data_IF_064731923316
#
_entry.id   IF_064731923316
#
_cell.length_a   1.000
_cell.length_b   1.000
_cell.length_c   1.000
_cell.angle_alpha   90.00
_cell.angle_beta   90.00
_cell.angle_gamma   90.00
#
_symmetry.space_group_name_H-M   'P 1'
#
loop_
_entity.id
_entity.type
_entity.pdbx_description
1 polymer ?
#
# COMPACT_ATOMS: atom_id res chain seq x y z
N UNK A 1 4.16 4.97 -36.76
CA UNK A 1 4.11 6.07 -35.91
C UNK A 1 3.51 5.48 -34.12
N UNK A 2 2.70 4.89 -34.31
CA UNK A 2 2.13 4.91 -32.57
C UNK A 2 3.73 4.33 -31.79
N UNK A 3 4.20 3.68 -32.03
CA UNK A 3 5.43 3.07 -30.83
C UNK A 3 6.27 4.19 -30.62
N UNK A 4 6.56 5.19 -31.44
CA UNK A 4 7.38 6.20 -30.88
C UNK A 4 6.68 6.95 -29.66
N UNK A 5 5.36 7.02 -29.93
CA UNK A 5 4.66 8.12 -28.93
C UNK A 5 4.60 7.15 -27.27
N UNK A 6 4.05 6.18 -27.52
CA UNK A 6 4.40 5.37 -26.31
C UNK A 6 5.92 5.22 -25.85
N UNK A 7 6.66 5.06 -26.07
CA UNK A 7 8.41 5.41 -25.86
C UNK A 7 8.50 6.88 -25.68
N UNK A 8 8.20 7.92 -25.78
CA UNK A 8 8.09 9.14 -25.33
C UNK A 8 6.90 9.23 -23.95
N UNK A 9 6.04 8.92 -24.27
CA UNK A 9 5.13 8.97 -23.10
C UNK A 9 5.95 8.59 -21.85
N UNK A 10 6.62 7.20 -22.23
CA UNK A 10 7.00 6.04 -20.89
C UNK A 10 8.23 7.12 -20.40
N UNK A 11 9.00 7.36 -21.31
CA UNK A 11 10.32 8.38 -21.04
C UNK A 11 10.27 9.65 -20.35
N UNK A 12 9.12 10.39 -20.70
CA UNK A 12 8.49 11.42 -20.11
C UNK A 12 7.85 11.24 -18.53
N UNK A 13 7.33 10.11 -18.44
CA UNK A 13 6.99 9.78 -17.02
C UNK A 13 8.21 9.41 -16.30
N UNK A 14 8.94 8.34 -17.13
CA UNK A 14 10.49 8.14 -16.41
C UNK A 14 11.12 8.98 -15.73
N UNK A 15 10.76 10.57 -16.39
CA UNK A 15 11.81 11.32 -15.77
C UNK A 15 10.98 12.21 -14.66
N UNK A 16 9.58 12.31 -14.84
CA UNK A 16 9.11 13.21 -13.64
C UNK A 16 8.94 12.26 -12.27
N UNK A 17 8.54 11.02 -12.66
CA UNK A 17 9.21 10.17 -11.05
C UNK A 17 10.02 10.28 -10.90
N UNK A 18 11.38 10.00 -11.59
CA UNK A 18 12.68 10.03 -10.68
C UNK A 18 13.22 11.45 -10.02
N UNK A 19 12.64 12.69 -10.58
CA UNK A 19 12.82 14.23 -9.88
C UNK A 19 12.00 13.95 -9.06
N UNK A 20 11.09 12.93 -8.84
CA UNK A 20 10.25 13.17 -7.43
C UNK A 20 10.98 12.34 -6.49
N UNK A 21 12.05 11.66 -6.52
CA UNK A 21 12.74 10.79 -5.73
C UNK A 21 12.27 9.21 -5.61
N UNK A 22 11.30 8.92 -6.76
CA UNK A 22 10.31 7.82 -6.77
C UNK A 22 11.19 6.71 -7.36
N UNK A 23 12.38 6.44 -6.90
CA UNK A 23 13.48 5.20 -7.83
C UNK A 23 12.70 4.40 -8.01
N UNK A 24 12.48 3.67 -7.04
CA UNK A 24 11.90 2.41 -7.00
C UNK A 24 10.40 2.07 -8.13
N UNK A 25 9.77 3.13 -8.12
CA UNK A 25 8.58 3.36 -9.22
C UNK A 25 8.99 3.18 -10.31
N UNK A 26 10.19 4.40 -10.78
CA UNK A 26 10.77 4.54 -11.90
C UNK A 26 11.32 3.21 -12.22
N UNK A 27 11.87 2.45 -11.62
CA UNK A 27 12.67 1.51 -11.99
C UNK A 27 11.39 0.15 -12.45
N UNK A 28 10.30 -0.40 -11.48
CA UNK A 28 9.32 -0.74 -11.84
C UNK A 28 8.55 -0.51 -13.37
N UNK A 29 8.74 0.70 -13.86
CA UNK A 29 8.16 1.06 -14.61
C UNK A 29 8.95 1.32 -15.74
N UNK A 30 10.37 0.94 -15.77
CA UNK A 30 11.61 0.86 -16.88
C UNK A 30 11.58 -0.63 -16.93
N UNK A 31 11.55 -1.76 -16.32
CA UNK A 31 11.33 -3.44 -16.42
C UNK A 31 9.61 -3.37 -17.24
N UNK A 32 9.38 -3.66 -16.51
CA UNK A 32 7.83 -3.46 -17.17
C UNK A 32 7.60 -2.99 -18.40
N UNK A 33 7.89 -1.67 -18.50
CA UNK A 33 7.94 -0.86 -20.20
C UNK A 33 8.64 -1.54 -20.89
N UNK A 34 9.29 -1.89 -20.91
CA UNK A 34 10.81 -2.56 -21.52
C UNK A 34 10.47 -4.24 -21.92
N UNK A 35 10.00 -5.00 -20.81
CA UNK A 35 9.42 -6.23 -21.09
C UNK A 35 8.51 -6.23 -21.99
N UNK A 36 7.38 -4.86 -21.98
CA UNK A 36 6.19 -5.11 -22.71
C UNK A 36 6.56 -4.38 -24.63
N UNK A 37 7.69 -3.77 -24.32
CA UNK A 37 8.03 -3.32 -25.63
C UNK A 37 8.94 -4.27 -26.20
N UNK A 38 10.01 -5.12 -26.12
CA UNK A 38 10.19 -6.53 -26.09
C UNK A 38 9.32 -7.57 -26.53
N UNK A 39 8.16 -8.13 -26.02
CA UNK A 39 6.88 -8.52 -26.28
C UNK A 39 6.23 -8.20 -27.53
N UNK A 40 6.31 -6.65 -27.41
CA UNK A 40 5.54 -6.53 -28.85
C UNK A 40 6.57 -6.43 -29.93
N UNK A 41 7.70 -6.04 -29.72
CA UNK A 41 8.73 -6.05 -30.95
C UNK A 41 9.00 -7.12 -31.86
N UNK A 42 9.72 -6.92 -33.47
CA UNK A 42 9.68 -7.59 -34.43
C UNK A 42 10.66 -8.47 -34.03
N UNK A 43 11.66 -8.75 -32.90
CA UNK A 43 12.62 -9.32 -32.55
C UNK A 43 11.75 -11.47 -33.02
N UNK A 44 12.56 -11.51 -34.04
CA UNK A 44 12.10 -13.00 -34.67
C UNK A 44 11.91 -14.45 -33.02
N UNK A 45 12.53 -14.24 -31.91
CA UNK A 45 12.15 -15.11 -31.28
C UNK A 45 10.87 -14.30 -30.42
N UNK A 46 10.22 -13.25 -30.47
CA UNK A 46 9.18 -12.68 -29.47
C UNK A 46 7.79 -12.86 -30.51
N UNK A 47 8.13 -12.81 -32.00
CA UNK A 47 7.45 -12.99 -33.09
C UNK A 47 6.82 -14.62 -33.16
N UNK A 48 8.02 -15.63 -33.16
CA UNK A 48 7.77 -17.05 -32.96
C UNK A 48 6.71 -17.23 -31.81
N UNK A 49 7.26 -16.38 -30.25
CA UNK A 49 6.77 -16.58 -28.95
C UNK A 49 4.89 -16.97 -29.28
N UNK A 50 4.61 -15.43 -29.54
CA UNK A 50 3.53 -14.53 -29.95
C UNK A 50 2.54 -15.94 -30.87
N UNK A 51 3.20 -16.38 -31.79
CA UNK A 51 2.61 -17.62 -33.03
C UNK A 51 2.25 -18.49 -31.98
N UNK A 52 2.70 -19.17 -31.14
CA UNK A 52 2.34 -20.76 -30.23
C UNK A 52 1.46 -20.34 -29.41
N UNK A 53 0.26 -20.12 -29.32
CA UNK A 53 -0.85 -19.95 -28.33
C UNK A 53 -0.59 -20.62 -26.97
N UNK A 54 -0.23 -22.19 -26.90
CA UNK A 54 -0.05 -22.50 -26.25
C UNK A 54 1.19 -22.42 -24.90
N UNK A 55 1.96 -21.32 -25.99
CA UNK A 55 3.06 -20.89 -24.83
C UNK A 55 2.99 -19.47 -24.25
N UNK A 56 2.33 -18.82 -25.40
CA UNK A 56 2.28 -17.21 -24.97
C UNK A 56 1.00 -17.31 -24.02
N UNK A 57 0.13 -17.66 -23.99
CA UNK A 57 -1.09 -17.65 -23.11
C UNK A 57 -0.67 -18.08 -21.69
N UNK A 58 -0.04 -19.02 -21.37
CA UNK A 58 0.44 -19.36 -20.23
C UNK A 58 1.29 -17.68 -19.25
N UNK A 59 1.88 -17.79 -20.31
CA UNK A 59 3.17 -16.61 -19.75
C UNK A 59 2.09 -15.41 -19.37
N UNK A 60 1.17 -14.83 -20.53
CA UNK A 60 0.36 -13.79 -20.77
C UNK A 60 -0.35 -13.90 -19.09
N UNK A 61 -0.94 -15.45 -18.84
CA UNK A 61 -1.25 -15.24 -17.43
C UNK A 61 -0.53 -15.10 -16.37
N UNK A 62 0.41 -15.83 -16.55
CA UNK A 62 1.60 -15.50 -15.44
C UNK A 62 1.77 -13.89 -14.98
N UNK A 63 2.08 -13.12 -16.40
CA UNK A 63 2.34 -11.77 -16.47
C UNK A 63 1.26 -10.95 -15.70
N UNK A 64 -0.15 -11.43 -16.09
CA UNK A 64 -1.52 -10.55 -15.58
C UNK A 64 -1.43 -10.50 -14.11
N UNK A 65 -1.23 -11.95 -13.76
CA UNK A 65 -1.18 -12.43 -12.42
C UNK A 65 -0.13 -11.86 -11.48
N UNK A 66 0.71 -11.97 -11.70
CA UNK A 66 1.89 -10.67 -11.35
C UNK A 66 1.92 -9.61 -11.37
N UNK A 67 1.35 -8.91 -12.02
CA UNK A 67 0.71 -7.44 -11.97
C UNK A 67 0.01 -7.26 -10.78
N UNK A 68 -1.09 -8.11 -11.00
CA UNK A 68 -2.08 -7.98 -9.73
C UNK A 68 -1.67 -8.49 -8.52
N UNK A 69 -0.62 -9.02 -8.49
CA UNK A 69 0.65 -9.03 -6.90
C UNK A 69 1.05 -7.28 -7.09
N UNK A 70 1.45 -6.86 -8.01
CA UNK A 70 2.36 -5.86 -7.78
C UNK A 70 1.17 -4.79 -7.61
N UNK A 71 0.24 -4.73 -8.15
CA UNK A 71 -0.69 -3.51 -7.57
C UNK A 71 -1.21 -3.75 -6.77
N UNK A 72 -1.31 -4.83 -6.04
CA UNK A 72 -2.13 -4.68 -4.46
C UNK A 72 -1.07 -4.90 -3.59
N UNK A 73 -0.02 -5.06 -4.18
CA UNK A 73 1.25 -4.93 -2.50
C UNK A 73 1.91 -2.90 -2.50
N UNK A 74 1.90 -2.69 -3.82
CA UNK A 74 2.76 -1.50 -4.28
C UNK A 74 1.75 0.07 -4.47
N UNK A 75 0.43 -0.17 -4.75
CA UNK A 75 -0.33 0.79 -5.43
C UNK A 75 -1.34 0.80 -4.41
N UNK A 76 -2.06 0.06 -4.38
CA UNK A 76 -3.73 -0.03 -3.56
C UNK A 76 -4.54 -1.36 -2.87
N UNK A 77 -5.08 -1.13 -1.90
CA UNK A 77 -5.74 -2.14 -1.16
C UNK A 77 -6.57 -2.00 -0.62
N UNK A 78 -7.60 -2.34 -0.68
CA UNK A 78 -9.26 -2.35 -0.09
C UNK A 78 -9.25 -3.05 1.06
N UNK A 79 -9.86 -2.24 1.91
CA UNK A 79 -9.67 -2.34 3.80
C UNK A 79 -11.71 -2.23 3.29
N UNK A 80 -12.54 -3.27 4.21
CA UNK A 80 -13.29 -3.17 4.98
C UNK A 80 -13.28 -2.42 6.16
N UNK A 81 -14.64 -1.63 6.92
CA UNK A 81 -14.43 -1.21 8.33
C UNK A 81 -15.15 -1.79 8.95
N UNK A 82 -14.54 -2.49 9.91
CA UNK A 82 -14.66 -3.37 11.58
C UNK A 82 -15.53 -2.63 12.43
N UNK A 83 -15.19 -1.47 12.58
CA UNK A 83 -15.67 -0.69 14.07
C UNK A 83 -16.20 0.95 13.65
N UNK A 84 -16.87 1.62 14.59
CA UNK A 84 -17.37 2.53 14.06
C UNK A 84 -16.66 3.54 15.07
N UNK A 85 -15.35 3.79 15.18
CA UNK A 85 -14.32 4.30 16.21
C UNK A 85 -13.76 5.61 14.93
N UNK A 86 -14.48 5.99 13.88
CA UNK A 86 -14.13 6.85 12.75
C UNK A 86 -15.64 6.88 12.10
N UNK A 87 -17.20 6.69 12.64
CA UNK A 87 -18.33 7.05 12.01
C UNK A 87 -18.01 8.73 12.64
N UNK A 88 -18.96 9.29 11.59
CA UNK A 88 -19.07 10.60 10.89
C UNK A 88 -18.13 10.56 9.75
N UNK A 89 -17.05 9.85 9.47
CA UNK A 89 -16.22 10.22 7.91
C UNK A 89 -16.70 8.99 7.34
N UNK A 90 -16.18 7.27 8.28
CA UNK A 90 -16.29 6.47 7.48
C UNK A 90 -17.06 5.20 8.83
N UNK A 91 -18.22 4.59 7.77
CA UNK A 91 -19.32 3.76 8.28
C UNK A 91 -18.78 2.30 8.29
N UNK A 92 -19.49 1.41 9.22
CA UNK A 92 -19.56 0.02 9.47
C UNK A 92 -19.70 -0.81 8.45
N UNK A 93 -18.77 -1.29 7.97
CA UNK A 93 -19.16 -1.93 6.65
C UNK A 93 -18.51 -1.79 5.38
N UNK A 94 -18.37 -0.16 5.40
CA UNK A 94 -17.75 0.37 4.05
C UNK A 94 -16.81 0.12 3.83
N UNK A 95 -16.46 0.08 2.49
CA UNK A 95 -15.34 -0.39 1.72
C UNK A 95 -14.24 0.96 1.22
N UNK A 96 -12.67 1.05 2.01
CA UNK A 96 -12.05 2.23 1.57
C UNK A 96 -10.89 1.69 0.90
N UNK A 97 -10.61 2.52 -0.22
CA UNK A 97 -9.48 1.93 -1.69
C UNK A 97 -8.27 3.05 -0.69
N UNK A 98 -7.25 2.28 -0.14
CA UNK A 98 -5.89 2.86 0.30
C UNK A 98 -5.38 2.98 -1.06
N UNK A 99 -4.39 4.82 -1.17
CA UNK A 99 -3.98 4.76 -2.12
C UNK A 99 -2.59 4.19 -0.87
N UNK A 100 -1.58 3.23 -1.02
CA UNK A 100 -0.04 3.50 -0.85
C UNK A 100 1.10 4.15 -1.25
N UNK A 101 0.71 4.34 -2.81
CA UNK A 101 1.84 5.27 -3.21
C UNK A 101 1.83 6.75 -2.22
N UNK A 102 1.00 7.22 -1.90
CA UNK A 102 0.93 8.50 -0.87
C UNK A 102 2.07 8.40 0.14
N UNK A 103 2.09 7.51 0.89
CA UNK A 103 3.17 7.40 2.23
C UNK A 103 4.42 6.79 2.03
N UNK A 104 4.67 5.78 0.59
CA UNK A 104 4.80 5.05 0.39
C UNK A 104 4.35 3.62 0.92
N UNK A 105 4.27 2.55 -0.21
CA UNK A 105 4.04 1.65 0.19
C UNK A 105 5.64 0.36 1.07
N UNK A 106 5.04 -0.07 1.88
CA UNK A 106 5.52 -1.21 3.13
C UNK A 106 6.42 -2.60 2.33
N UNK A 107 7.02 -3.24 2.06
CA UNK A 107 7.51 -4.15 1.71
C UNK A 107 7.01 -5.42 2.72
N UNK A 108 6.48 -6.74 2.47
CA UNK A 108 6.14 -7.60 2.72
C UNK A 108 7.25 -7.84 3.84
N UNK A 109 6.40 -8.69 5.20
CA UNK A 109 6.93 -8.77 6.48
C UNK A 109 7.66 -10.54 6.26
N UNK A 110 6.70 -10.98 5.51
CA UNK A 110 6.83 -12.38 5.35
C UNK A 110 5.86 -12.99 3.93
N UNK A 111 6.34 -14.12 3.58
CA UNK A 111 5.28 -14.90 2.38
C UNK A 111 3.79 -14.63 2.55
N UNK A 112 3.64 -14.96 3.67
CA UNK A 112 1.74 -14.57 4.06
C UNK A 112 1.63 -13.60 3.88
N UNK A 113 1.57 -12.46 4.17
CA UNK A 113 1.42 -10.95 3.59
C UNK A 113 1.11 -10.86 1.66
N UNK A 114 1.97 -11.96 0.96
CA UNK A 114 1.93 -11.71 -0.22
C UNK A 114 0.70 -12.08 -1.08
N UNK A 115 -0.04 -11.67 -1.17
CA UNK A 115 -1.78 -12.39 -1.92
C UNK A 115 -1.37 -13.12 -2.69
N UNK A 116 -2.56 -14.07 -2.44
CA UNK A 116 -2.00 -15.61 -3.30
C UNK A 116 -1.20 -16.81 -3.34
N UNK A 117 0.36 -15.78 -3.05
CA UNK A 117 1.64 -16.67 -2.77
C UNK A 117 1.38 -17.16 -1.02
N UNK A 118 0.45 -16.48 -0.27
CA UNK A 118 0.17 -17.01 0.73
C UNK A 118 -0.86 -18.20 1.21
N UNK A 119 -1.65 -18.42 0.42
CA UNK A 119 -2.26 -19.82 0.28
C UNK A 119 -1.01 -20.89 0.02
N UNK A 120 0.20 -21.26 -0.72
CA UNK A 120 1.01 -22.12 -0.46
C UNK A 120 1.42 -22.18 0.63
N UNK A 121 1.54 -21.05 1.62
CA UNK A 121 2.60 -21.16 2.81
C UNK A 121 1.36 -21.54 3.95
N UNK A 122 0.30 -21.59 3.86
CA UNK A 122 -1.00 -21.78 4.49
C UNK A 122 -1.15 -23.36 4.49
N UNK A 123 -1.14 -23.72 3.65
CA UNK A 123 -1.06 -25.62 2.99
C UNK A 123 -0.23 -25.93 3.86
N UNK A 124 0.84 -25.84 4.37
CA UNK A 124 2.32 -25.92 4.66
C UNK A 124 2.20 -26.14 6.48
N UNK A 125 2.15 -27.26 6.99
CA UNK A 125 1.94 -27.29 8.34
C UNK A 125 2.91 -26.36 9.11
N UNK A 126 4.33 -26.94 9.16
CA UNK A 126 5.61 -26.46 9.38
C UNK A 126 5.48 -24.84 9.31
N UNK A 127 5.44 -24.33 8.23
CA UNK A 127 5.15 -22.35 8.20
C UNK A 127 4.48 -21.77 8.36
N UNK A 128 2.93 -22.51 8.49
CA UNK A 128 1.94 -22.10 9.68
C UNK A 128 2.35 -21.40 10.38
N UNK A 129 2.83 -22.17 10.96
CA UNK A 129 3.34 -21.73 12.89
C UNK A 129 4.35 -20.52 13.18
N UNK A 130 5.08 -20.27 11.92
CA UNK A 130 5.54 -18.95 12.16
C UNK A 130 4.81 -17.79 10.79
N UNK A 131 3.34 -17.98 11.22
CA UNK A 131 3.14 -16.64 9.85
C UNK A 131 3.05 -15.24 10.83
N UNK A 132 2.96 -15.71 12.18
CA UNK A 132 2.95 -14.58 12.73
C UNK A 132 4.49 -13.59 12.97
N UNK A 133 5.52 -14.34 12.83
CA UNK A 133 7.16 -14.09 12.44
C UNK A 133 7.12 -13.04 11.34
N UNK A 134 7.93 -12.21 11.47
CA UNK A 134 8.80 -11.56 10.62
C UNK A 134 9.83 -12.30 10.04
N UNK A 135 10.29 -12.38 8.90
CA UNK A 135 11.35 -13.01 7.77
C UNK A 135 12.21 -11.76 7.23
N UNK A 136 11.50 -11.12 7.06
CA UNK A 136 12.49 -10.02 6.92
C UNK A 136 12.13 -9.08 6.92
N UNK A 137 13.54 -8.12 7.30
CA UNK A 137 13.62 -6.52 7.77
C UNK A 137 12.45 -5.49 7.16
N UNK A 138 11.95 -4.63 8.81
CA UNK A 138 10.66 -3.25 8.08
C UNK A 138 11.49 -2.56 6.83
N UNK A 139 11.24 -2.74 5.57
CA UNK A 139 11.08 -1.50 4.92
C UNK A 139 10.08 -0.83 4.10
N UNK A 140 9.72 0.50 4.19
CA UNK A 140 9.36 1.20 3.33
C UNK A 140 9.71 1.66 2.33
N UNK A 141 9.11 2.06 1.12
CA UNK A 141 9.72 2.72 -0.02
C UNK A 141 8.86 3.93 0.29
N UNK A 142 9.75 4.78 -0.61
CA UNK A 142 9.78 6.21 -0.36
C UNK A 142 8.07 7.02 -1.00
N UNK A 143 7.11 7.69 -1.13
CA UNK A 143 6.10 8.35 -1.28
C UNK A 143 6.10 9.63 -1.96
N UNK A 144 4.85 9.88 -2.57
CA UNK A 144 4.75 11.00 -2.61
C UNK A 144 4.39 12.53 -2.30
N UNK A 145 3.77 11.86 -0.63
CA UNK A 145 3.59 12.54 0.59
C UNK A 145 4.07 12.21 1.74
N UNK A 146 4.47 13.17 2.55
CA UNK A 146 4.42 12.88 4.08
C UNK A 146 2.90 13.26 4.88
N UNK A 147 3.07 12.17 6.00
CA UNK A 147 1.76 12.14 6.61
C UNK A 147 1.25 13.57 7.32
N UNK A 148 0.30 14.12 7.40
CA UNK A 148 0.10 15.79 7.96
C UNK A 148 -0.71 15.45 9.04
N UNK A 149 -1.18 16.52 9.68
CA UNK A 149 -2.45 16.11 10.71
C UNK A 149 -3.40 16.38 9.90
N UNK A 150 -4.54 15.87 10.42
CA UNK A 150 -5.97 15.30 10.09
C UNK A 150 -6.19 14.39 9.26
N UNK A 151 -4.97 13.74 8.50
CA UNK A 151 -4.97 12.41 7.36
C UNK A 151 -5.20 11.19 8.06
N UNK A 152 -6.39 10.56 7.62
CA UNK A 152 -7.07 9.22 7.68
C UNK A 152 -5.87 8.25 7.29
N UNK A 153 -5.13 7.50 7.96
CA UNK A 153 -4.14 6.28 7.91
C UNK A 153 -4.63 5.52 8.27
N UNK A 154 -4.10 4.00 7.51
CA UNK A 154 -4.29 2.55 7.62
C UNK A 154 -3.02 2.42 8.37
N UNK A 155 -2.66 1.70 9.38
CA UNK A 155 -1.67 0.80 9.96
C UNK A 155 -1.96 -0.69 10.93
N UNK A 156 -1.19 -1.35 11.05
CA UNK A 156 -0.63 -2.70 11.60
C UNK A 156 -1.45 -2.20 12.63
N UNK A 157 -2.46 -3.36 13.40
CA UNK A 157 -2.15 -3.45 14.86
C UNK A 157 -0.79 -3.74 15.49
N UNK A 158 -0.20 -2.60 16.28
CA UNK A 158 0.97 -3.37 17.27
C UNK A 158 1.24 -5.05 17.42
N UNK A 159 0.24 -5.37 18.41
CA UNK A 159 0.60 -6.41 18.88
C UNK A 159 -0.54 -8.24 17.97
N UNK A 160 -1.56 -7.85 16.98
CA UNK A 160 -2.33 -8.10 16.50
C UNK A 160 -1.81 -7.97 14.87
N UNK A 161 -0.45 -8.62 14.56
CA UNK A 161 0.09 -8.60 13.26
C UNK A 161 -0.52 -8.99 11.83
N UNK A 162 -2.09 -9.52 12.00
CA UNK A 162 -2.91 -9.58 10.88
C UNK A 162 -4.38 -8.33 10.90
N UNK A 163 -4.76 -7.44 12.24
CA UNK A 163 -5.27 -7.07 12.06
C UNK A 163 -4.79 -5.05 11.84
N UNK A 164 -5.96 -5.12 10.77
CA UNK A 164 -5.17 -3.42 10.81
C UNK A 164 -6.14 -2.48 11.48
N UNK A 165 -5.73 -0.99 11.88
CA UNK A 165 -6.56 0.19 12.39
C UNK A 165 -6.64 1.41 11.27
N UNK A 166 -8.06 1.93 11.37
CA UNK A 166 -8.14 3.15 10.58
C UNK A 166 -8.36 4.30 11.79
N UNK A 167 -7.38 5.18 11.83
CA UNK A 167 -7.38 6.37 12.52
C UNK A 167 -7.24 7.34 11.66
N UNK A 168 -7.53 9.10 12.65
CA UNK A 168 -6.87 9.99 12.04
C UNK A 168 -5.79 10.15 12.66
N UNK A 169 -4.54 10.63 12.34
CA UNK A 169 -3.29 11.43 12.67
C UNK A 169 -4.10 12.74 13.20
N UNK A 170 -3.65 12.82 14.45
CA UNK A 170 -4.15 13.82 15.61
C UNK A 170 -2.82 14.77 16.10
N UNK A 171 -1.55 14.19 16.47
CA UNK A 171 -0.47 14.79 16.13
C UNK A 171 0.95 14.20 15.39
N UNK A 172 2.04 14.42 15.05
CA UNK A 172 3.16 14.14 14.41
C UNK A 172 4.47 13.77 15.55
N UNK A 173 5.02 13.35 15.06
CA UNK A 173 6.55 13.20 15.42
C UNK A 173 6.78 14.75 15.85
N UNK A 174 7.87 15.13 16.97
CA UNK A 174 8.18 15.77 17.75
C UNK A 174 6.91 17.39 18.31
N UNK A 175 5.65 16.77 18.23
CA UNK A 175 4.36 17.30 18.41
C UNK A 175 4.82 16.67 20.34
N UNK A 176 4.30 17.40 21.31
CA UNK A 176 3.22 17.69 22.16
C UNK A 176 2.09 17.29 22.51
N UNK A 177 1.67 16.58 23.01
CA UNK A 177 0.22 16.21 23.36
C UNK A 177 0.04 15.55 24.90
N UNK A 178 -1.23 16.70 24.74
CA UNK A 178 -1.66 16.20 26.15
C UNK A 178 -3.05 16.37 26.24
N UNK A 179 -3.78 15.83 27.34
CA UNK A 179 -5.29 15.67 27.12
C UNK A 179 -5.55 15.88 29.05
N UNK A 180 -6.47 17.28 28.88
CA UNK A 180 -6.95 17.98 30.08
C UNK A 180 -8.40 18.08 29.97
N UNK A 181 -8.96 17.96 31.21
CA UNK A 181 -10.85 17.36 31.45
C UNK A 181 -11.31 16.99 29.70
N UNK A 182 -11.06 16.28 29.02
CA UNK A 182 -11.21 15.75 27.91
C UNK A 182 -10.97 16.48 26.74
N UNK A 183 -10.33 17.79 27.06
CA UNK A 183 -9.61 18.88 25.92
C UNK A 183 -8.53 18.33 25.75
N UNK A 184 -8.21 18.01 23.71
CA UNK A 184 -6.37 17.63 23.88
C UNK A 184 -6.13 18.92 23.32
N UNK A 185 -4.48 19.13 24.02
CA UNK A 185 -3.71 20.35 22.86
C UNK A 185 -3.05 19.79 22.61
N UNK A 186 -2.64 20.18 21.48
CA UNK A 186 -1.23 20.11 21.03
C UNK A 186 0.22 21.42 20.68
N UNK A 187 1.03 20.84 21.06
CA UNK A 187 2.08 22.36 21.26
C UNK A 187 1.76 22.92 22.04
N UNK A 188 0.71 23.28 23.03
CA UNK A 188 0.02 23.59 24.03
C UNK A 188 -1.46 24.22 23.53
N UNK A 189 -1.52 24.47 22.72
CA UNK A 189 -2.99 24.98 21.58
C UNK A 189 -4.28 23.89 21.62
N UNK A 190 -5.86 24.10 22.10
CA UNK A 190 -6.34 23.29 21.52
C UNK A 190 -6.24 23.06 20.52
N UNK A 191 -6.57 21.25 20.17
CA UNK A 191 -6.96 21.18 18.91
C UNK A 191 -8.52 21.67 18.50
N UNK A 192 -8.57 21.99 17.38
CA UNK A 192 -9.74 22.47 17.17
C UNK A 192 -10.38 21.41 16.16
N UNK A 193 -11.15 20.90 16.99
CA UNK A 193 -12.64 19.75 16.71
C UNK A 193 -13.31 20.10 16.15
N UNK A 194 -13.83 21.14 15.55
CA UNK A 194 -14.49 21.64 14.43
C UNK A 194 -13.97 20.96 12.88
N UNK A 195 -12.96 20.55 12.84
CA UNK A 195 -12.06 19.74 11.80
C UNK A 195 -12.22 18.44 11.94
N UNK A 196 -12.59 17.87 12.91
CA UNK A 196 -12.25 16.39 13.53
C UNK A 196 -14.13 16.35 13.73
N UNK A 197 -14.79 15.49 12.61
CA UNK A 197 -15.76 14.75 13.07
C UNK A 197 -15.80 14.63 14.33
N UNK A 198 -17.07 14.50 14.70
CA UNK A 198 -17.36 13.66 16.11
C UNK A 198 -16.24 12.97 16.73
N UNK A 199 -15.34 13.42 17.62
CA UNK A 199 -14.62 12.76 18.28
C UNK A 199 -15.34 12.03 19.11
N UNK A 200 -15.66 10.30 19.54
CA UNK A 200 -16.22 9.64 20.26
C UNK A 200 -15.00 9.42 21.13
N UNK A 201 -14.73 10.10 22.24
CA UNK A 201 -13.81 9.77 23.38
C UNK A 201 -14.08 8.46 24.46
N UNK A 202 -13.70 7.27 23.94
CA UNK A 202 -14.49 6.45 25.31
C UNK A 202 -12.59 6.46 26.02
N UNK A 203 -13.17 6.69 27.29
CA UNK A 203 -11.70 6.68 28.18
C UNK A 203 -12.36 5.68 29.21
N UNK A 204 -11.28 4.41 29.14
CA UNK A 204 -11.01 3.49 30.17
C UNK A 204 -10.15 3.73 30.86
N UNK A 205 -10.65 4.01 32.55
CA UNK A 205 -9.77 4.33 33.32
C UNK A 205 -10.12 2.76 34.62
N UNK A 206 -8.53 2.06 34.16
CA UNK A 206 -8.91 1.26 35.27
C UNK A 206 -8.44 1.36 36.41
N UNK A 207 -9.61 1.66 37.18
CA UNK A 207 -9.35 2.13 38.86
C UNK A 207 -8.35 1.10 39.47
N UNK A 208 -7.43 1.10 39.90
CA UNK A 208 -6.59 0.02 40.60
C UNK A 208 -7.06 0.53 42.19
#
# INVERSE_FOLDING_TARGET
MKQKYYIFILITLVIILAVQGLWWFTFGLLVTGGLILLFLSQFRFFVWLRKKAWISTPITLIGIFLLAIAIRLFLIEIYAIPSGSMEDTLIVGDKVLVNKLQIGPRMPKSPFEIPWINLFFYLNKNTRTKMDSAWWNYHRLNGFNTIRRNDVIVFNHPDAKSDFFIKRCIALPGDSLIIIDGMTFINGKVLDTSMLSKTNYQFYFNVV
#
